data_IF_974584124451
#
_entry.id   IF_974584124451
#
_cell.length_a   1.000
_cell.length_b   1.000
_cell.length_c   1.000
_cell.angle_alpha   90.00
_cell.angle_beta   90.00
_cell.angle_gamma   90.00
#
_symmetry.space_group_name_H-M   'P 1'
#
loop_
_entity.id
_entity.type
_entity.pdbx_description
1 polymer ?
#
# COMPACT_ATOMS: atom_id res chain seq x y z
N UNK A 1 -8.12 9.39 16.82
CA UNK A 1 -9.31 8.65 17.31
C UNK A 1 -9.00 7.45 16.94
N UNK A 2 -8.66 6.31 18.01
CA UNK A 2 -8.04 4.83 18.20
C UNK A 2 -9.92 4.23 17.65
N UNK A 3 -10.25 3.57 16.47
CA UNK A 3 -11.45 2.98 16.65
C UNK A 3 -11.32 1.53 17.45
N UNK A 4 -11.91 1.34 18.77
CA UNK A 4 -12.16 0.23 19.30
C UNK A 4 -11.93 -1.00 18.31
N UNK A 5 -11.51 -2.09 18.41
CA UNK A 5 -11.57 -3.07 17.58
C UNK A 5 -13.47 -3.80 17.77
N UNK A 6 -13.74 -3.84 18.87
CA UNK A 6 -15.28 -4.53 19.06
C UNK A 6 -16.39 -3.57 18.81
N UNK A 7 -16.05 -2.31 18.53
CA UNK A 7 -16.83 -1.24 17.49
C UNK A 7 -17.11 -1.40 16.29
N UNK A 8 -15.90 -1.42 15.84
CA UNK A 8 -15.80 -1.57 14.19
C UNK A 8 -16.41 -3.05 14.20
N UNK A 9 -15.97 -4.61 14.47
CA UNK A 9 -16.65 -5.77 14.33
C UNK A 9 -18.18 -5.42 14.76
N UNK A 10 -18.60 -4.98 16.01
CA UNK A 10 -20.30 -4.16 15.31
C UNK A 10 -20.64 -3.65 14.54
N UNK A 11 -20.09 -2.84 14.11
CA UNK A 11 -20.45 -1.95 12.55
C UNK A 11 -20.40 -2.78 11.17
N UNK A 12 -19.35 -3.89 11.68
CA UNK A 12 -18.98 -4.41 10.05
C UNK A 12 -20.60 -5.40 10.65
N UNK A 13 -20.75 -5.99 11.48
CA UNK A 13 -21.99 -7.11 11.42
C UNK A 13 -23.37 -6.17 10.87
N UNK A 14 -23.37 -4.73 11.65
CA UNK A 14 -24.91 -3.89 11.39
C UNK A 14 -24.89 -4.09 9.90
N UNK A 15 -23.87 -3.75 8.80
CA UNK A 15 -23.49 -3.45 7.53
C UNK A 15 -23.46 -4.62 6.56
N UNK A 16 -23.47 -5.64 7.39
CA UNK A 16 -23.12 -6.94 6.44
C UNK A 16 -21.46 -7.72 6.29
N UNK A 17 -20.93 -6.59 6.99
CA UNK A 17 -19.21 -7.14 6.42
C UNK A 17 -18.67 -8.20 7.40
N UNK A 18 -17.73 -8.79 6.96
CA UNK A 18 -16.72 -9.81 7.42
C UNK A 18 -16.34 -9.11 9.11
N UNK A 19 -17.08 -9.38 10.22
CA UNK A 19 -16.74 -8.57 11.27
C UNK A 19 -15.42 -9.44 11.98
N UNK A 20 -14.17 -8.78 11.16
CA UNK A 20 -12.82 -9.31 11.58
C UNK A 20 -12.21 -7.89 12.48
N UNK A 21 -12.99 -7.15 12.48
CA UNK A 21 -12.52 -5.76 13.56
C UNK A 21 -11.65 -4.50 13.15
N UNK A 22 -11.65 -4.55 11.22
CA UNK A 22 -9.95 -3.66 10.73
C UNK A 22 -11.38 -3.36 9.71
N UNK A 23 -11.57 -1.86 9.96
CA UNK A 23 -11.99 -1.09 8.97
C UNK A 23 -11.07 -0.88 7.90
N UNK A 24 -11.51 -1.31 7.07
CA UNK A 24 -11.12 -1.67 5.59
C UNK A 24 -12.28 -1.37 4.56
N UNK A 25 -11.50 -1.05 3.46
CA UNK A 25 -12.71 -1.05 2.01
C UNK A 25 -13.87 -1.39 2.07
N UNK A 26 -14.04 -2.54 2.12
CA UNK A 26 -15.14 -3.75 1.78
C UNK A 26 -16.04 -3.01 3.33
N UNK A 27 -15.48 -2.59 4.23
CA UNK A 27 -16.49 -2.06 5.34
C UNK A 27 -17.06 -0.69 5.37
N UNK A 28 -16.22 -0.28 4.53
CA UNK A 28 -16.49 1.31 4.02
C UNK A 28 -17.54 1.29 3.17
N UNK A 29 -17.49 0.26 2.15
CA UNK A 29 -18.16 0.70 1.01
C UNK A 29 -19.73 -0.09 1.16
N UNK A 30 -19.61 -1.43 2.29
CA UNK A 30 -20.80 -1.53 2.35
C UNK A 30 -21.65 -0.53 3.73
N UNK A 31 -20.69 0.17 4.94
CA UNK A 31 -21.31 1.32 5.20
C UNK A 31 -21.94 2.05 4.49
N UNK A 32 -21.32 2.65 3.44
CA UNK A 32 -21.86 3.51 2.92
C UNK A 32 -22.92 3.51 2.25
N UNK A 33 -23.29 1.95 1.79
CA UNK A 33 -24.64 1.22 1.13
C UNK A 33 -25.57 1.27 2.21
N UNK A 34 -25.09 0.98 3.47
CA UNK A 34 -26.32 0.99 4.75
C UNK A 34 -26.51 2.43 5.05
N UNK A 35 -25.83 3.51 4.60
CA UNK A 35 -26.10 4.85 5.23
C UNK A 35 -26.70 5.21 3.95
N UNK A 36 -26.78 4.66 2.62
CA UNK A 36 -27.84 5.07 1.37
C UNK A 36 -29.07 4.47 1.79
N UNK A 37 -29.04 3.48 2.03
CA UNK A 37 -30.43 2.40 2.32
C UNK A 37 -30.84 3.18 3.59
N UNK A 38 -30.27 3.47 4.66
CA UNK A 38 -31.04 3.72 5.60
C UNK A 38 -31.40 5.33 6.88
N UNK A 39 -30.58 5.92 6.06
CA UNK A 39 -30.34 7.58 6.70
C UNK A 39 -30.03 8.62 6.01
N UNK A 40 -29.95 9.27 4.74
CA UNK A 40 -29.47 10.07 3.86
C UNK A 40 -30.94 10.50 3.22
N UNK A 41 -31.06 11.58 3.12
CA UNK A 41 -32.29 12.76 2.06
C UNK A 41 -31.71 13.10 0.89
N UNK A 42 -30.21 12.34 0.84
CA UNK A 42 -29.77 13.09 -0.78
C UNK A 42 -30.41 11.62 -1.83
N UNK A 43 -30.63 12.18 -3.21
CA UNK A 43 -31.30 11.38 -3.84
C UNK A 43 -30.07 10.51 -4.55
N UNK A 44 -30.37 9.73 -4.89
CA UNK A 44 -29.74 8.35 -5.42
C UNK A 44 -28.92 8.66 -6.58
N UNK A 45 -27.83 9.37 -6.41
CA UNK A 45 -26.69 9.19 -7.77
C UNK A 45 -26.90 7.68 -8.02
N UNK A 46 -27.54 6.95 -9.44
CA UNK A 46 -27.38 6.26 -10.29
C UNK A 46 -26.25 5.27 -9.87
N UNK A 47 -26.44 4.30 -9.45
CA UNK A 47 -24.99 2.99 -9.03
C UNK A 47 -24.95 2.52 -10.06
N UNK A 48 -24.41 3.16 -11.51
CA UNK A 48 -23.77 2.21 -12.20
C UNK A 48 -23.68 0.87 -11.56
N UNK A 49 -23.81 -0.28 -12.10
CA UNK A 49 -22.86 -1.70 -10.97
C UNK A 49 -21.42 -1.46 -11.51
N UNK A 50 -20.85 -1.56 -10.28
CA UNK A 50 -19.36 -1.05 -9.80
C UNK A 50 -19.29 -2.65 -10.86
N UNK A 51 -18.59 -2.47 -11.98
CA UNK A 51 -17.99 -3.84 -12.57
C UNK A 51 -16.56 -3.85 -11.79
N UNK A 52 -16.39 -4.85 -11.50
CA UNK A 52 -14.81 -4.99 -10.65
C UNK A 52 -14.01 -4.92 -11.45
N UNK A 53 -13.35 -3.36 -10.98
CA UNK A 53 -12.32 -2.66 -11.88
C UNK A 53 -11.14 -3.10 -11.67
N UNK A 54 -10.80 -4.07 -12.99
CA UNK A 54 -9.84 -5.59 -12.19
C UNK A 54 -8.34 -4.67 -12.75
N UNK A 55 -8.27 -3.47 -13.44
CA UNK A 55 -6.94 -2.42 -13.39
C UNK A 55 -7.10 -1.29 -12.71
N UNK A 56 -6.14 -0.72 -12.95
CA UNK A 56 -5.67 0.88 -13.00
C UNK A 56 -5.70 1.51 -14.11
N UNK A 57 -5.95 2.58 -14.63
CA UNK A 57 -6.20 3.40 -15.55
C UNK A 57 -4.20 3.33 -16.30
N UNK A 58 -3.47 3.55 -15.24
CA UNK A 58 -1.65 3.38 -15.19
C UNK A 58 -1.16 2.40 -15.79
N UNK A 59 -0.67 1.95 -16.96
CA UNK A 59 -0.43 0.42 -16.87
C UNK A 59 1.29 0.48 -16.25
N UNK A 60 1.84 1.71 -15.64
CA UNK A 60 3.35 1.97 -14.85
C UNK A 60 2.74 1.24 -13.68
N UNK A 61 1.60 1.80 -12.65
CA UNK A 61 1.35 1.09 -11.58
C UNK A 61 0.98 -0.27 -11.98
N UNK A 62 0.21 -0.55 -12.55
CA UNK A 62 0.10 -2.13 -12.95
C UNK A 62 1.18 -2.95 -13.11
N UNK A 63 2.31 -2.87 -14.24
CA UNK A 63 3.08 -3.53 -13.68
C UNK A 63 4.32 -3.58 -12.63
N UNK A 64 4.02 -2.42 -12.12
CA UNK A 64 4.98 -2.55 -10.55
C UNK A 64 3.95 -3.32 -9.49
N UNK A 65 2.43 -3.35 -9.26
CA UNK A 65 1.51 -4.15 -8.28
C UNK A 65 1.90 -5.60 -9.02
N UNK A 66 1.85 -5.99 -10.57
CA UNK A 66 2.31 -6.99 -10.56
C UNK A 66 3.59 -7.83 -10.52
N UNK A 67 4.39 -7.05 -9.78
CA UNK A 67 5.33 -7.61 -8.94
C UNK A 67 5.41 -7.94 -7.60
N UNK A 68 4.67 -7.31 -6.95
CA UNK A 68 4.45 -7.60 -5.65
C UNK A 68 3.40 -9.09 -5.40
N UNK A 69 3.14 -9.97 -3.98
CA UNK A 69 2.68 -11.18 -3.61
C UNK A 69 1.64 -11.16 -4.18
N UNK A 70 0.82 -11.59 -4.79
CA UNK A 70 -0.44 -11.90 -5.25
C UNK A 70 -1.91 -10.94 -4.08
N UNK A 71 -1.33 -11.67 -2.33
CA UNK A 71 -2.00 -11.10 -1.65
C UNK A 71 -2.64 -9.30 -1.53
N UNK A 72 -1.21 -8.77 -1.61
CA UNK A 72 -1.33 -7.01 -1.46
C UNK A 72 -1.93 -6.61 -2.77
N UNK A 73 -1.66 -6.91 -3.69
CA UNK A 73 -1.96 -6.30 -5.22
C UNK A 73 -3.07 -5.59 -5.36
N UNK A 74 -4.42 -6.44 -5.02
CA UNK A 74 -5.89 -5.42 -5.12
C UNK A 74 -5.63 -4.23 -4.27
N UNK A 75 -5.26 -4.38 -2.65
CA UNK A 75 -4.99 -3.75 -1.48
C UNK A 75 -3.96 -2.35 -2.22
N UNK A 76 -3.07 -2.46 -3.29
CA UNK A 76 -2.14 -1.58 -3.26
C UNK A 76 -3.06 -0.74 -4.72
N UNK A 77 -3.67 -1.58 -5.26
CA UNK A 77 -4.82 -0.81 -6.17
C UNK A 77 -5.87 -0.03 -5.51
N UNK A 78 -6.53 -0.50 -4.91
CA UNK A 78 -7.67 0.29 -4.18
C UNK A 78 -6.82 1.82 -3.04
N UNK A 79 -5.66 1.48 -2.93
CA UNK A 79 -4.76 2.38 -1.77
C UNK A 79 -4.70 3.61 -3.06
N UNK A 80 -4.43 3.14 -4.53
CA UNK A 80 -4.06 4.08 -5.51
C UNK A 80 -4.87 4.81 -5.71
N UNK A 81 -6.14 4.78 -6.03
CA UNK A 81 -7.66 4.84 -6.54
C UNK A 81 -7.90 6.12 -5.27
N UNK A 82 -7.99 5.50 -4.38
CA UNK A 82 -8.06 6.75 -3.33
C UNK A 82 -6.78 7.84 -2.83
N UNK A 83 -5.92 7.21 -3.10
CA UNK A 83 -4.81 8.67 -3.30
C UNK A 83 -5.09 9.85 -4.32
N UNK A 84 -5.27 9.09 -5.65
CA UNK A 84 -5.39 9.47 -7.13
C UNK A 84 -7.17 10.57 -6.53
N UNK A 85 -7.96 10.16 -6.32
CA UNK A 85 -8.78 10.80 -6.06
C UNK A 85 -8.56 12.13 -4.68
N UNK A 86 -7.57 12.10 -3.76
CA UNK A 86 -7.55 13.00 -2.58
C UNK A 86 -6.62 13.53 -3.26
N UNK A 87 -5.88 13.25 -3.93
CA UNK A 87 -4.70 14.32 -4.57
C UNK A 87 -5.01 15.48 -5.93
N UNK A 88 -6.20 14.75 -6.66
CA UNK A 88 -6.29 15.60 -7.70
C UNK A 88 -6.46 17.24 -7.88
N UNK A 89 -5.59 17.94 -8.66
CA UNK A 89 -5.82 17.38 -9.75
C UNK A 89 -4.54 16.43 -10.29
N UNK A 90 -3.25 16.55 -9.51
CA UNK A 90 -2.11 15.94 -9.74
C UNK A 90 -2.43 13.87 -9.27
N UNK A 91 -1.21 13.44 -10.18
CA UNK A 91 -1.46 11.71 -10.07
C UNK A 91 -0.62 11.01 -9.37
N UNK A 92 -0.82 10.32 -8.01
CA UNK A 92 0.33 9.36 -7.94
C UNK A 92 0.09 8.27 -8.80
N UNK A 93 1.54 7.65 -8.94
CA UNK A 93 1.81 6.35 -9.53
C UNK A 93 2.38 5.45 -9.13
N UNK A 94 2.47 4.45 -8.65
CA UNK A 94 3.86 3.34 -8.10
C UNK A 94 4.74 3.39 -8.99
N UNK A 95 5.89 3.25 -8.42
CA UNK A 95 7.25 3.95 -8.99
C UNK A 95 7.80 2.92 -9.29
N UNK A 96 8.05 2.10 -8.25
CA UNK A 96 8.82 1.32 -7.66
C UNK A 96 8.38 -0.06 -6.93
N UNK A 97 8.18 -1.32 -7.07
CA UNK A 97 7.35 -2.31 -6.56
C UNK A 97 8.62 -3.45 -6.04
N UNK A 98 9.04 -5.12 -6.44
CA UNK A 98 9.75 -5.41 -6.00
C UNK A 98 11.22 -5.40 -7.08
N UNK A 99 12.34 -5.62 -5.84
CA UNK A 99 13.29 -5.58 -6.40
C UNK A 99 14.20 -6.96 -6.15
N UNK A 100 14.88 -7.38 -6.86
CA UNK A 100 15.94 -8.47 -7.15
C UNK A 100 17.50 -7.62 -6.90
N UNK A 101 18.12 -8.87 -6.43
CA UNK A 101 19.15 -8.98 -5.69
C UNK A 101 19.88 -8.01 -6.93
N UNK A 102 20.05 -8.11 -7.68
CA UNK A 102 21.12 -7.29 -8.84
C UNK A 102 20.99 -5.67 -8.48
N UNK A 103 19.64 -5.40 -8.42
CA UNK A 103 19.08 -4.04 -8.72
C UNK A 103 19.24 -3.43 -7.32
N UNK A 104 18.62 -4.28 -6.01
CA UNK A 104 19.00 -3.78 -4.61
C UNK A 104 20.34 -3.44 -4.75
N UNK A 105 20.89 -4.32 -4.68
CA UNK A 105 22.64 -4.26 -4.56
C UNK A 105 23.69 -2.55 -5.26
N UNK A 106 23.00 -2.98 -6.47
CA UNK A 106 22.99 -1.49 -7.29
C UNK A 106 22.69 -0.59 -6.90
N UNK A 107 21.88 -0.36 -6.15
CA UNK A 107 21.04 1.16 -5.30
C UNK A 107 21.62 1.41 -4.14
N UNK A 108 22.28 -0.12 -3.78
CA UNK A 108 22.85 0.35 -2.07
C UNK A 108 24.16 0.44 -2.88
N UNK A 109 24.69 0.57 -3.66
CA UNK A 109 26.45 0.79 -4.07
C UNK A 109 26.15 2.46 -4.31
N UNK A 110 24.87 2.95 -4.95
CA UNK A 110 25.14 4.34 -5.38
C UNK A 110 25.53 5.39 -3.75
N UNK A 111 26.55 6.22 -4.16
CA UNK A 111 27.21 7.15 -3.12
C UNK A 111 27.89 6.44 -2.15
N UNK A 112 28.31 4.98 -2.34
CA UNK A 112 29.27 4.23 -1.59
C UNK A 112 30.66 3.90 -2.45
N UNK A 113 30.17 3.14 -3.62
CA UNK A 113 31.34 2.13 -4.25
C UNK A 113 30.75 2.81 -6.03
N UNK A 114 29.72 3.05 -6.29
CA UNK A 114 29.66 3.74 -7.15
C UNK A 114 29.01 5.38 -7.43
N UNK A 115 29.21 5.94 -8.48
CA UNK A 115 29.03 7.45 -8.90
C UNK A 115 27.56 7.96 -8.00
N UNK A 116 27.14 8.86 -7.57
CA UNK A 116 26.04 9.26 -7.52
C UNK A 116 24.96 9.99 -5.88
N UNK A 117 24.54 10.07 -5.65
CA UNK A 117 23.63 9.76 -4.27
C UNK A 117 23.20 8.57 -3.80
N UNK A 118 23.60 8.86 -2.36
CA UNK A 118 22.81 7.56 -1.65
C UNK A 118 21.46 7.41 -1.81
N UNK A 119 20.60 6.20 -2.59
CA UNK A 119 19.24 6.10 -2.73
C UNK A 119 18.69 4.94 -1.88
N UNK A 120 19.19 4.31 -1.03
CA UNK A 120 18.68 3.26 -0.30
C UNK A 120 19.74 3.24 1.03
N UNK A 121 19.56 2.34 1.94
CA UNK A 121 20.18 1.87 2.91
C UNK A 121 20.14 0.54 3.31
N UNK A 122 19.29 -0.15 2.71
CA UNK A 122 19.26 -1.62 2.36
C UNK A 122 20.10 -2.50 1.49
N UNK A 123 20.39 -3.36 1.99
CA UNK A 123 20.84 -4.74 0.65
C UNK A 123 20.39 -5.22 0.99
N UNK A 124 20.32 -6.36 -0.42
CA UNK A 124 19.45 -7.36 -0.44
C UNK A 124 19.90 -8.51 0.60
N UNK A 125 19.20 -9.38 1.15
CA UNK A 125 17.58 -9.20 0.97
C UNK A 125 16.42 -8.29 2.23
N UNK A 126 17.55 -6.92 2.49
CA UNK A 126 17.02 -6.55 4.03
C UNK A 126 16.03 -5.28 3.33
N UNK A 127 15.41 -5.54 2.73
CA UNK A 127 14.29 -4.65 2.21
C UNK A 127 12.91 -5.09 2.06
N UNK A 128 11.31 -4.40 2.75
CA UNK A 128 10.48 -4.56 1.98
C UNK A 128 9.66 -5.07 0.75
N UNK A 129 10.76 -4.49 -0.31
CA UNK A 129 10.61 -4.61 -1.49
C UNK A 129 11.80 -6.12 -2.05
N UNK A 130 12.09 -6.11 -0.97
CA UNK A 130 12.78 -7.56 -1.82
C UNK A 130 11.97 -8.79 -0.99
N UNK A 131 11.03 -8.81 -0.61
CA UNK A 131 9.99 -10.11 0.12
C UNK A 131 11.52 -11.04 0.99
N UNK A 132 12.30 -10.75 1.69
CA UNK A 132 12.99 -11.80 2.50
C UNK A 132 13.58 -12.74 1.39
N UNK A 133 14.10 -12.03 0.48
CA UNK A 133 14.83 -12.89 -0.77
C UNK A 133 14.14 -13.71 -1.58
N UNK A 134 12.83 -13.51 -1.36
CA UNK A 134 12.07 -14.58 -2.22
C UNK A 134 11.43 -13.36 -3.87
N UNK A 135 10.49 -13.85 -4.19
CA UNK A 135 10.71 -13.12 -6.00
C UNK A 135 8.82 -12.29 -6.20
N UNK A 136 8.79 -11.75 -4.61
CA UNK A 136 8.07 -10.85 -5.00
C UNK A 136 7.97 -9.84 -3.93
N UNK A 137 7.45 -8.56 -4.03
CA UNK A 137 7.84 -7.77 -2.60
C UNK A 137 6.23 -7.54 -1.74
N UNK A 138 6.70 -6.88 -1.00
CA UNK A 138 5.42 -6.24 -0.26
C UNK A 138 5.12 -4.77 0.18
N UNK A 139 5.95 -4.15 -0.39
CA UNK A 139 5.75 -2.61 -0.80
C UNK A 139 6.28 -1.97 -2.18
N UNK A 140 5.68 -0.77 -2.29
CA UNK A 140 6.01 0.33 -3.22
C UNK A 140 6.35 1.40 -3.14
N UNK A 141 7.23 2.31 -3.47
CA UNK A 141 7.05 3.55 -3.63
C UNK A 141 6.45 4.14 -4.68
N UNK A 142 5.84 5.68 -4.15
CA UNK A 142 4.85 6.43 -4.83
C UNK A 142 5.76 7.84 -5.46
N UNK A 143 5.37 7.84 -6.40
CA UNK A 143 5.72 9.52 -7.37
C UNK A 143 4.19 9.99 -7.74
N UNK A 144 4.95 11.11 -7.48
CA UNK A 144 4.01 12.22 -7.92
C UNK A 144 3.63 13.30 -8.96
N UNK A 145 2.79 13.58 -10.04
CA UNK A 145 2.64 13.83 -10.90
C UNK A 145 2.02 14.96 -11.41
N UNK A 146 2.22 16.60 -12.06
CA UNK A 146 1.56 17.59 -11.79
C UNK A 146 0.39 16.73 -12.78
N UNK A 147 -0.61 17.52 -13.62
CA UNK A 147 -1.36 17.32 -14.92
C UNK A 147 -0.58 17.52 -16.09
N UNK A 148 0.60 18.36 -16.21
CA UNK A 148 1.66 18.52 -17.37
C UNK A 148 2.25 17.37 -17.37
N UNK A 149 2.61 16.70 -16.14
CA UNK A 149 3.15 15.16 -16.28
C UNK A 149 4.60 15.42 -15.68
N UNK A 150 5.23 16.47 -15.05
CA UNK A 150 6.01 17.09 -14.33
C UNK A 150 5.65 16.33 -12.81
N UNK A 151 6.95 15.66 -12.82
CA UNK A 151 7.45 14.53 -11.50
C UNK A 151 7.04 15.68 -10.31
N UNK A 152 6.78 15.58 -9.12
CA UNK A 152 6.86 16.34 -7.87
C UNK A 152 7.44 15.12 -6.59
N UNK A 153 8.94 15.55 -6.51
CA UNK A 153 9.84 14.79 -5.26
C UNK A 153 9.16 15.32 -3.91
N UNK A 154 8.66 16.60 -3.45
CA UNK A 154 7.99 16.94 -2.95
C UNK A 154 7.22 17.49 -2.53
N UNK A 155 6.01 17.48 -1.59
CA UNK A 155 4.34 18.20 -1.57
C UNK A 155 4.19 17.52 -0.59
N UNK A 156 2.89 18.11 -0.39
CA UNK A 156 1.70 17.60 0.37
C UNK A 156 1.04 16.45 0.24
N UNK A 157 1.19 15.81 -0.75
CA UNK A 157 0.65 14.59 -1.69
C UNK A 157 1.42 13.24 -1.10
N UNK A 158 2.27 13.19 -0.69
CA UNK A 158 2.99 12.49 0.20
C UNK A 158 2.26 12.21 1.82
N UNK A 159 1.80 13.06 2.18
CA UNK A 159 1.31 13.10 3.64
C UNK A 159 0.13 12.71 3.21
N UNK A 160 -0.76 13.03 2.52
CA UNK A 160 -2.07 12.67 2.10
C UNK A 160 -2.01 11.38 1.75
N UNK A 161 -1.29 10.43 0.98
CA UNK A 161 -0.71 9.35 0.81
C UNK A 161 -0.56 8.35 1.68
N UNK A 162 0.21 8.87 2.66
CA UNK A 162 0.43 8.45 3.83
C UNK A 162 -0.38 7.91 5.20
N UNK A 163 -1.58 9.11 4.99
CA UNK A 163 -2.65 8.96 5.70
C UNK A 163 -3.36 8.17 6.07
N UNK A 164 -4.06 8.05 4.38
CA UNK A 164 -4.94 7.04 3.54
C UNK A 164 -3.74 5.94 3.26
N UNK A 165 -2.69 5.45 3.65
CA UNK A 165 -2.17 4.15 3.87
C UNK A 165 -2.15 3.61 4.91
N UNK A 166 -1.73 4.50 6.24
CA UNK A 166 -2.21 4.16 7.83
C UNK A 166 -3.66 3.37 7.79
N UNK A 167 -4.67 4.34 6.72
CA UNK A 167 -6.11 4.16 7.28
C UNK A 167 -6.29 2.83 6.43
N UNK A 168 -6.00 2.40 5.81
CA UNK A 168 -6.34 1.38 4.92
C UNK A 168 -5.24 0.34 5.79
N UNK A 169 -4.52 0.70 6.53
CA UNK A 169 -3.65 -1.01 7.52
C UNK A 169 -2.21 -0.82 6.96
N UNK A 170 -2.18 -0.03 6.19
CA UNK A 170 -0.43 -0.12 5.41
C UNK A 170 0.17 0.52 5.92
N UNK A 171 1.72 0.06 6.29
CA UNK A 171 2.68 1.15 7.19
C UNK A 171 3.74 1.90 6.23
N UNK A 172 3.29 3.03 6.69
CA UNK A 172 4.28 4.33 5.56
C UNK A 172 5.72 4.36 6.17
N UNK A 173 6.40 4.50 5.75
CA UNK A 173 7.80 5.18 5.13
C UNK A 173 8.46 5.95 6.20
N UNK A 174 7.33 6.81 6.67
CA UNK A 174 7.80 8.56 6.97
C UNK A 174 8.36 8.15 8.66
N UNK A 175 7.86 6.94 8.62
CA UNK A 175 8.10 6.78 10.32
C UNK A 175 9.60 6.42 10.60
N UNK A 176 10.42 6.12 9.34
CA UNK A 176 11.74 5.63 9.24
C UNK A 176 12.54 6.62 7.82
N UNK A 177 11.96 7.88 8.18
CA UNK A 177 12.71 9.27 7.08
C UNK A 177 12.69 8.77 5.08
N UNK A 178 11.31 7.92 4.85
CA UNK A 178 11.45 7.40 3.66
C UNK A 178 9.28 7.71 3.07
N UNK A 179 9.20 8.95 3.09
CA UNK A 179 8.03 9.11 2.94
C UNK A 179 7.04 8.38 1.59
N UNK A 180 8.00 8.63 0.54
CA UNK A 180 7.52 7.82 -0.81
C UNK A 180 6.89 6.12 -0.57
N UNK A 181 7.69 5.74 0.56
CA UNK A 181 7.30 4.48 1.29
C UNK A 181 6.54 3.77 1.64
N UNK A 182 5.44 2.77 1.17
CA UNK A 182 4.18 2.07 1.49
C UNK A 182 4.45 0.38 1.51
N UNK A 183 4.30 -0.07 2.53
CA UNK A 183 4.26 -1.59 2.67
C UNK A 183 3.05 -2.41 3.61
N UNK A 184 2.52 -3.08 2.54
CA UNK A 184 1.37 -3.91 3.03
C UNK A 184 1.90 -5.22 4.02
N UNK A 185 1.62 -5.54 5.03
CA UNK A 185 2.40 -6.93 5.95
C UNK A 185 0.92 -7.70 5.99
N UNK A 186 1.37 -9.29 6.64
CA UNK A 186 0.17 -9.80 6.68
C UNK A 186 -0.11 -9.04 8.35
N UNK A 187 -1.18 -9.53 8.40
CA UNK A 187 -2.06 -9.37 9.62
C UNK A 187 -1.42 -9.46 11.20
N UNK A 188 -0.65 -10.90 10.78
CA UNK A 188 0.13 -11.50 11.93
C UNK A 188 1.00 -10.99 11.62
N UNK A 189 2.22 -9.61 11.44
CA UNK A 189 3.34 -9.34 11.57
C UNK A 189 3.04 -7.53 11.60
N UNK A 190 1.67 -6.95 11.28
CA UNK A 190 1.57 -5.80 10.92
C UNK A 190 2.09 -5.06 12.22
N UNK A 191 2.15 -5.41 13.64
CA UNK A 191 3.03 -4.25 14.67
C UNK A 191 4.05 -4.73 14.84
N UNK A 192 4.71 -5.50 13.81
CA UNK A 192 6.32 -5.76 14.05
C UNK A 192 7.03 -3.90 13.66
N UNK A 193 8.49 -3.53 13.82
CA UNK A 193 8.83 -3.43 13.36
C UNK A 193 9.39 -3.28 12.04
N UNK A 194 9.77 -2.33 10.65
CA UNK A 194 10.03 -2.73 9.54
C UNK A 194 11.28 -3.99 9.87
N UNK A 195 11.98 -3.48 10.22
CA UNK A 195 13.50 -4.99 10.43
C UNK A 195 13.09 -6.03 11.14
N UNK A 196 12.22 -6.09 12.03
CA UNK A 196 11.64 -7.50 12.24
C UNK A 196 11.02 -7.79 11.51
N UNK A 197 9.86 -7.60 10.79
CA UNK A 197 9.01 -7.98 9.69
C UNK A 197 9.86 -7.93 8.46
N UNK A 198 10.92 -7.47 8.01
CA UNK A 198 11.77 -8.16 7.27
C UNK A 198 12.63 -9.82 7.64
N UNK A 199 13.16 -9.37 8.62
CA UNK A 199 13.54 -10.52 9.35
C UNK A 199 12.93 -12.22 9.65
N UNK A 200 11.66 -11.39 9.61
CA UNK A 200 10.74 -13.01 9.42
C UNK A 200 10.51 -13.04 8.52
N UNK A 201 10.58 -12.34 7.50
CA UNK A 201 10.18 -12.62 5.57
C UNK A 201 11.45 -13.45 5.47
N UNK A 202 12.72 -12.64 5.49
CA UNK A 202 14.08 -13.91 5.30
C UNK A 202 13.98 -14.82 6.06
N UNK A 203 13.53 -15.22 7.17
CA UNK A 203 13.31 -16.71 8.23
C UNK A 203 12.60 -17.95 7.27
N UNK A 204 11.55 -16.92 6.99
CA UNK A 204 10.58 -17.41 6.20
C UNK A 204 10.55 -18.34 5.15
N UNK A 205 11.48 -17.43 4.32
CA UNK A 205 11.96 -17.51 2.88
C UNK A 205 12.73 -18.52 3.06
N UNK A 206 13.70 -18.62 3.64
CA UNK A 206 15.03 -19.52 4.16
C UNK A 206 14.45 -21.03 4.29
N UNK A 207 13.60 -21.20 4.97
CA UNK A 207 12.84 -22.28 5.95
C UNK A 207 12.10 -22.91 4.93
N UNK A 208 11.06 -21.87 3.77
CA UNK A 208 10.11 -22.89 3.21
C UNK A 208 9.04 -22.39 3.29
N UNK A 209 8.81 -21.33 4.37
CA UNK A 209 7.38 -21.25 5.04
C UNK A 209 6.75 -20.13 3.80
N UNK A 210 5.42 -20.33 4.07
CA UNK A 210 4.65 -19.02 3.83
C UNK A 210 5.25 -17.65 4.05
N UNK A 211 5.20 -16.82 3.40
CA UNK A 211 5.18 -15.62 3.39
C UNK A 211 3.91 -14.71 3.79
N UNK A 212 3.15 -15.08 3.75
CA UNK A 212 1.88 -14.81 3.64
C UNK A 212 1.15 -15.85 5.21
N UNK A 213 1.01 -15.61 6.36
CA UNK A 213 0.98 -16.45 7.21
C UNK A 213 -0.63 -16.10 7.69
#
# INVERSE_FOLDING_TARGET
>A
MNLDADKVRQFQRAVGANPDGIFGPATLNLGLAWIAAHGGTEAPVPATPAQPITGLADPRSEATIATLHSQVQQPFRDLLRAINAAVAPDVGKWISGYRGEAEQNALYAKGRTAPGPRVTSARWPTSSHNGGGGTTGFACDIGFFSPSGTYIDEGPQYDVAGKLARAAGFNWGADFGDRPHICLRPPSLRAMSETAFINALIYRVNNGLAVWP
#
